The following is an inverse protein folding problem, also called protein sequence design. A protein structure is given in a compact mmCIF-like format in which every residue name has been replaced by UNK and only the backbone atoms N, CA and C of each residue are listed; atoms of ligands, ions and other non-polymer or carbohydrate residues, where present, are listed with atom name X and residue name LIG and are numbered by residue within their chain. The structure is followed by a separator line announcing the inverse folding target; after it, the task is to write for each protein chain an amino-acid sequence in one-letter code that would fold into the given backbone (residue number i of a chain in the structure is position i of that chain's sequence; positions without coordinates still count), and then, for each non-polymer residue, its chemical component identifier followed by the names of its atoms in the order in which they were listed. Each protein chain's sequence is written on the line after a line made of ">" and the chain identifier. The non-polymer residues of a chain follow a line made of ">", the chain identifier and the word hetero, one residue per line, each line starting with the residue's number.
data_IF_643740543648
#
_entry.id   IF_643740543648
#
_cell.length_a   1.000
_cell.length_b   1.000
_cell.length_c   1.000
_cell.angle_alpha   90.00
_cell.angle_beta   90.00
_cell.angle_gamma   90.00
#
_symmetry.space_group_name_H-M   'P 1'
#
loop_
_entity.id
_entity.type
_entity.pdbx_description
1 polymer ?
#
# COMPACT_ATOMS: atom_id res chain seq x y z
N UNK A 1 18.89 15.16 8.31
CA UNK A 1 18.69 14.28 7.48
C UNK A 1 17.16 13.78 7.18
N UNK A 2 17.21 13.27 5.62
CA UNK A 2 15.96 13.05 5.29
C UNK A 2 15.55 11.82 5.70
N UNK A 3 14.37 11.41 6.58
CA UNK A 3 13.98 9.24 6.90
C UNK A 3 14.51 8.64 6.31
N UNK A 4 15.27 7.47 6.05
CA UNK A 4 14.50 6.71 4.99
C UNK A 4 13.25 6.40 4.93
N UNK A 5 12.56 6.27 3.63
CA UNK A 5 11.24 5.86 3.73
C UNK A 5 11.27 3.92 4.05
N UNK A 6 10.36 4.01 4.90
CA UNK A 6 10.10 2.44 5.37
C UNK A 6 8.39 2.46 5.10
N UNK A 7 8.21 0.80 5.96
CA UNK A 7 7.13 0.32 6.01
C UNK A 7 6.90 0.08 7.03
N UNK A 8 6.00 1.19 7.96
CA UNK A 8 5.74 1.34 9.05
C UNK A 8 4.72 0.49 9.53
N UNK A 9 3.86 -0.13 8.81
CA UNK A 9 2.86 -1.60 9.43
C UNK A 9 2.59 -1.69 8.07
N UNK A 10 2.06 -3.71 8.19
CA UNK A 10 1.97 -4.54 7.43
C UNK A 10 0.85 -4.90 7.78
N UNK A 11 0.12 -5.27 7.47
CA UNK A 11 -1.76 -5.26 7.44
C UNK A 11 -2.56 -6.62 6.74
N UNK A 12 -3.06 -7.16 7.36
CA UNK A 12 -3.68 -8.51 6.59
C UNK A 12 -5.05 -8.33 7.37
N UNK A 13 -5.97 -9.45 6.97
CA UNK A 13 -7.26 -9.69 7.22
C UNK A 13 -7.74 -10.86 6.81
N UNK A 14 -8.41 -11.60 7.31
CA UNK A 14 -9.09 -12.51 6.96
C UNK A 14 -10.55 -12.74 5.80
N UNK A 15 -10.78 -11.13 5.72
CA UNK A 15 -11.28 -10.81 4.42
C UNK A 15 -12.12 -9.53 5.04
N UNK A 16 -12.18 -8.22 3.67
CA UNK A 16 -12.45 -6.74 4.05
C UNK A 16 -12.04 -6.27 5.09
N UNK A 17 -12.50 -4.57 5.91
CA UNK A 17 -11.64 -4.08 6.44
C UNK A 17 -12.76 -3.68 8.10
N UNK A 18 -11.56 -3.53 8.93
CA UNK A 18 -10.38 -2.85 9.22
C UNK A 18 -8.72 -4.19 8.52
N UNK A 19 -7.80 -3.92 8.03
CA UNK A 19 -6.53 -5.03 8.43
C UNK A 19 -5.66 -4.48 9.40
N UNK A 20 -5.44 -5.78 9.94
CA UNK A 20 -4.49 -5.82 11.49
C UNK A 20 -3.22 -5.74 11.16
N UNK A 21 -2.23 -5.33 12.41
CA UNK A 21 -1.02 -5.35 12.11
C UNK A 21 -0.26 -6.81 12.32
N UNK A 22 0.68 -6.70 11.48
CA UNK A 22 1.56 -7.78 11.25
C UNK A 22 3.08 -7.70 11.37
N UNK A 23 3.66 -8.68 12.19
CA UNK A 23 5.16 -7.87 12.77
C UNK A 23 5.61 -8.16 11.00
N UNK A 24 5.42 -9.14 10.44
CA UNK A 24 6.11 -9.84 9.25
C UNK A 24 4.75 -10.68 8.21
N UNK A 25 5.12 -10.35 7.03
CA UNK A 25 4.43 -11.73 6.10
C UNK A 25 5.48 -11.86 4.82
N UNK A 26 4.91 -12.92 4.44
CA UNK A 26 5.70 -13.35 3.07
C UNK A 26 4.76 -12.57 2.01
N UNK A 27 5.43 -12.09 0.87
CA UNK A 27 4.79 -11.25 -0.03
C UNK A 27 5.11 -12.09 -1.88
N UNK A 28 3.80 -12.74 -1.78
CA UNK A 28 3.56 -13.29 -3.68
C UNK A 28 3.36 -12.81 -4.21
N UNK A 29 3.20 -13.37 -5.74
CA UNK A 29 2.37 -12.49 -6.65
C UNK A 29 0.56 -12.09 -6.89
N UNK A 30 0.28 -12.68 -5.56
CA UNK A 30 -0.89 -13.18 -5.07
C UNK A 30 -1.42 -11.75 -4.04
N UNK A 31 0.11 -11.06 -3.39
CA UNK A 31 -0.39 -10.58 -2.18
C UNK A 31 0.37 -11.34 -1.03
N UNK A 32 -0.35 -10.65 0.05
CA UNK A 32 0.97 -11.19 1.51
C UNK A 32 0.16 -12.23 1.97
N UNK A 33 1.08 -13.47 2.24
CA UNK A 33 0.18 -14.82 3.11
C UNK A 33 -0.65 -14.24 4.45
N UNK A 34 -1.55 -14.92 4.30
CA UNK A 34 -2.30 -14.80 5.44
C UNK A 34 -3.81 -13.44 5.75
N UNK A 35 -3.24 -12.43 4.33
CA UNK A 35 -4.43 -11.67 3.45
C UNK A 35 -5.29 -12.33 2.67
N UNK A 36 -7.11 -11.98 2.84
CA UNK A 36 -8.02 -12.56 1.74
C UNK A 36 -8.58 -11.34 1.32
N UNK A 37 -8.85 -11.64 0.56
CA UNK A 37 -9.93 -10.52 -0.42
C UNK A 37 -11.28 -11.53 -0.43
N UNK A 38 -12.42 -10.49 0.09
CA UNK A 38 -14.06 -10.45 0.09
C UNK A 38 -14.02 -10.67 -1.85
N UNK A 39 -13.89 -9.45 -1.80
CA UNK A 39 -14.42 -9.44 -3.62
C UNK A 39 -12.81 -9.49 -4.18
N UNK A 40 -12.89 -10.83 -5.29
CA UNK A 40 -11.15 -10.84 -6.00
C UNK A 40 -11.76 -10.29 -7.73
N UNK A 41 -13.09 -9.60 -7.83
CA UNK A 41 -13.18 -9.37 -9.05
C UNK A 41 -12.67 -7.65 -8.96
N UNK A 42 -12.48 -6.84 -7.96
CA UNK A 42 -12.69 -5.59 -7.46
C UNK A 42 -11.22 -5.18 -6.62
N UNK A 43 -11.06 -6.44 -5.59
CA UNK A 43 -10.03 -6.35 -5.31
C UNK A 43 -9.21 -7.98 -5.03
N UNK A 44 -7.69 -7.79 -5.14
CA UNK A 44 -6.85 -8.96 -5.35
C UNK A 44 -6.66 -9.19 -6.98
N UNK A 45 -6.28 -10.76 -6.80
CA UNK A 45 -5.45 -10.64 -8.17
C UNK A 45 -3.97 -10.12 -8.41
N UNK A 46 -3.04 -10.22 -9.13
CA UNK A 46 -2.12 -9.78 -9.77
C UNK A 46 -1.76 -8.58 -10.10
N UNK A 47 -2.45 -8.18 -10.40
CA UNK A 47 -2.69 -6.75 -10.55
C UNK A 47 -3.23 -5.75 -9.51
N UNK A 48 -3.88 -6.53 -8.39
CA UNK A 48 -3.92 -5.93 -6.91
C UNK A 48 -3.06 -6.53 -5.89
N UNK A 49 -2.16 -6.90 -5.81
CA UNK A 49 -1.95 -7.97 -5.02
C UNK A 49 -1.58 -7.32 -3.58
N UNK A 50 -0.49 -6.12 -3.45
CA UNK A 50 -0.79 -5.41 -2.59
C UNK A 50 -1.32 -3.83 -2.77
N UNK A 51 -1.91 -3.20 -1.59
CA UNK A 51 -2.53 -1.98 -1.68
C UNK A 51 -1.42 -1.05 -0.57
N UNK A 52 -0.91 0.18 -1.19
CA UNK A 52 -0.30 0.76 -0.61
C UNK A 52 -1.15 1.87 0.07
N UNK A 53 0.11 2.55 0.69
CA UNK A 53 -0.63 4.07 1.14
C UNK A 53 0.33 4.77 2.28
N UNK A 54 0.33 6.27 2.08
CA UNK A 54 1.20 6.94 3.01
C UNK A 54 0.92 7.21 4.58
N UNK A 55 1.53 6.69 5.44
CA UNK A 55 1.40 7.30 6.78
C UNK A 55 1.87 8.78 7.08
N UNK A 56 2.17 9.74 6.36
CA UNK A 56 1.97 11.25 6.14
C UNK A 56 0.66 11.83 5.82
N UNK A 57 -0.04 10.75 4.76
CA UNK A 57 -1.34 11.38 4.27
C UNK A 57 -2.74 10.62 5.33
N UNK A 58 -2.20 10.01 6.05
CA UNK A 58 -3.06 9.17 7.18
C UNK A 58 -2.72 10.69 8.16
N UNK A 59 -1.60 10.95 8.45
CA UNK A 59 -2.02 11.94 9.89
C UNK A 59 -2.20 13.13 9.18
N UNK A 60 -2.03 13.70 7.58
CA UNK A 60 -3.00 14.90 7.55
C UNK A 60 -4.03 14.59 7.04
N UNK A 61 -4.75 13.38 7.10
CA UNK A 61 -6.31 12.91 7.39
C UNK A 61 -7.30 12.55 8.69
N UNK A 62 -5.93 12.99 9.84
CA UNK A 62 -6.38 12.66 11.06
C UNK A 62 -6.53 13.80 11.63
N UNK A 63 -5.88 15.01 10.92
CA UNK A 63 -5.79 16.29 11.59
C UNK A 63 -7.18 17.11 10.87
N UNK A 64 -7.44 16.50 9.92
CA UNK A 64 -8.82 16.73 9.51
C UNK A 64 -9.91 16.44 10.43
N UNK A 65 -10.06 15.19 10.82
CA UNK A 65 -10.71 14.65 11.76
C UNK A 65 -11.71 13.49 11.63
N UNK A 66 -10.77 12.55 10.64
CA UNK A 66 -10.75 11.53 10.16
C UNK A 66 -10.44 10.08 11.16
N UNK A 67 -11.03 9.33 11.41
CA UNK A 67 -10.66 8.57 12.34
C UNK A 67 -9.99 7.30 11.93
N UNK A 68 -9.46 7.72 10.73
CA UNK A 68 -8.50 6.94 9.58
C UNK A 68 -7.17 6.71 10.94
N UNK A 69 -7.04 5.23 10.50
CA UNK A 69 -5.47 4.25 10.78
C UNK A 69 -5.07 3.79 10.29
N UNK A 70 -3.65 3.46 10.15
CA UNK A 70 -2.89 2.40 9.52
C UNK A 70 -3.91 1.09 9.26
N UNK A 71 -3.67 0.47 7.81
CA UNK A 71 -4.90 -0.57 8.11
C UNK A 71 -6.29 -0.45 7.91
N UNK A 72 -7.03 0.24 8.33
CA UNK A 72 -8.62 0.61 8.63
C UNK A 72 -8.89 0.84 7.27
N UNK A 73 -8.43 1.56 6.13
CA UNK A 73 -9.00 1.75 4.55
C UNK A 73 -8.32 0.63 3.57
N UNK A 74 -7.87 -0.57 4.90
CA UNK A 74 -7.49 -1.99 3.78
C UNK A 74 -6.25 -2.15 2.84
N UNK A 75 -5.15 -0.92 3.33
CA UNK A 75 -3.73 -0.95 2.91
C UNK A 75 -3.10 -1.84 3.74
N UNK A 76 -2.42 -2.96 2.54
CA UNK A 76 -1.35 -3.82 3.46
C UNK A 76 0.00 -3.25 3.57
N UNK A 77 0.14 -2.30 3.07
CA UNK A 77 1.27 -1.64 3.65
C UNK A 77 1.68 -0.06 4.03
N UNK A 78 1.30 0.50 4.81
CA UNK A 78 1.80 1.80 5.27
C UNK A 78 3.13 2.31 5.07
N UNK A 79 3.62 3.35 4.15
CA UNK A 79 4.67 4.00 4.38
C UNK A 79 5.18 4.95 4.40
N UNK A 80 6.21 5.53 5.12
CA UNK A 80 6.56 6.71 5.52
C UNK A 80 8.02 6.97 5.10
N UNK A 81 7.89 8.50 4.88
CA UNK A 81 9.30 9.09 4.11
C UNK A 81 9.83 8.69 2.74
N UNK A 82 8.34 8.51 2.22
CA UNK A 82 8.05 8.21 0.54
C UNK A 82 7.94 9.35 -0.08
N UNK A 83 8.11 10.37 -1.01
CA UNK A 83 7.74 11.21 -1.92
C UNK A 83 6.31 10.40 -2.65
N UNK A 84 4.99 11.00 -1.82
CA UNK A 84 3.84 10.23 -2.08
C UNK A 84 3.53 10.37 -3.22
N UNK A 85 3.45 11.26 -3.91
CA UNK A 85 3.27 12.38 -5.28
C UNK A 85 4.03 11.64 -6.79
N UNK A 86 5.39 10.70 -5.89
CA UNK A 86 6.19 10.08 -6.85
C UNK A 86 5.57 8.44 -7.11
N UNK A 87 4.34 7.92 -6.07
CA UNK A 87 4.57 6.86 -6.09
C UNK A 87 3.01 6.68 -6.85
N UNK A 88 3.20 6.49 -8.11
CA UNK A 88 2.28 6.38 -8.80
C UNK A 88 2.06 5.42 -10.20
N UNK A 89 1.11 5.29 -11.11
CA UNK A 89 1.23 3.90 -11.60
C UNK A 89 2.26 3.96 -12.60
N UNK A 90 2.69 3.24 -12.83
CA UNK A 90 4.40 2.84 -13.59
C UNK A 90 5.39 2.76 -12.21
N UNK A 91 5.31 3.09 -11.13
CA UNK A 91 6.40 3.85 -10.48
C UNK A 91 7.05 2.12 -9.74
N UNK A 92 8.43 1.40 -9.87
CA UNK A 92 8.81 0.49 -9.21
C UNK A 92 9.54 1.14 -8.43
N UNK A 93 8.86 -0.07 -6.84
CA UNK A 93 9.40 -0.21 -5.52
C UNK A 93 10.41 -0.93 -4.88
N UNK A 94 11.34 -0.85 -4.27
CA UNK A 94 11.93 -2.18 -3.59
C UNK A 94 11.15 -2.16 -1.79
N UNK A 95 10.90 -3.24 -1.86
CA UNK A 95 10.45 -3.41 -0.66
C UNK A 95 10.76 -3.90 0.41
N UNK A 96 11.87 -3.65 1.37
CA UNK A 96 13.13 -4.28 2.90
C UNK A 96 14.05 -5.01 1.19
N UNK A 97 14.77 -6.11 1.96
CA UNK A 97 15.57 -6.07 0.83
C UNK A 97 15.41 -7.16 -0.66
N UNK A 98 14.38 -7.81 -1.10
CA UNK A 98 14.09 -8.97 -1.70
C UNK A 98 12.60 -8.53 -2.78
N UNK A 99 11.87 -7.85 -2.08
CA UNK A 99 10.58 -7.68 -2.41
C UNK A 99 10.78 -6.15 -3.61
N UNK A 100 10.16 -6.43 -4.71
CA UNK A 100 10.18 -5.67 -6.27
C UNK A 100 8.44 -5.51 -6.77
N UNK A 101 7.97 -4.44 -6.32
CA UNK A 101 6.53 -4.26 -6.97
C UNK A 101 6.81 -3.11 -7.85
N UNK A 102 5.61 -3.20 -8.66
CA UNK A 102 5.00 -2.14 -9.31
C UNK A 102 4.18 -1.64 -9.31
N UNK A 103 3.63 -0.45 -8.75
CA UNK A 103 2.33 0.38 -9.03
C UNK A 103 1.41 -0.06 -10.27
N UNK A 104 0.48 -0.10 -10.45
CA UNK A 104 -0.54 -0.49 -11.54
C UNK A 104 -1.44 0.30 -11.80
N UNK A 105 -2.34 0.99 -10.64
CA UNK A 105 -3.39 1.83 -10.57
C UNK A 105 -3.86 2.76 -9.27
N UNK A 106 -4.56 3.47 -9.20
CA UNK A 106 -5.00 4.42 -7.76
C UNK A 106 -6.43 3.14 -7.56
N UNK A 107 -6.56 3.08 -6.01
CA UNK A 107 -8.01 2.14 -5.68
C UNK A 107 -8.75 3.25 -5.18
N UNK A 108 -9.75 2.91 -6.05
CA UNK A 108 -11.05 3.07 -5.90
C UNK A 108 -11.52 3.06 -4.30
N UNK A 109 -12.07 3.99 -3.89
CA UNK A 109 -12.86 4.69 -2.44
C UNK A 109 -14.22 3.46 -2.84
N UNK A 110 -14.96 2.96 -1.88
CA UNK A 110 -15.94 2.40 -1.72
C UNK A 110 -17.06 2.20 -0.35
N UNK A 111 -17.84 1.84 -0.11
CA UNK A 111 -18.58 2.12 1.10
C UNK A 111 -17.83 1.33 1.66
N UNK A 112 -17.22 0.12 1.92
CA UNK A 112 -16.64 -0.44 3.01
C UNK A 112 -15.66 0.44 3.78
N UNK A 113 -15.08 1.29 3.89
CA UNK A 113 -14.56 2.61 4.35
C UNK A 113 -14.28 3.23 5.04
N UNK A 114 -16.02 3.54 5.05
CA UNK A 114 -16.80 4.98 5.13
C UNK A 114 -16.39 4.92 6.94
N UNK A 115 -16.03 4.08 7.93
CA UNK A 115 -16.41 4.24 9.21
C UNK A 115 -14.74 5.12 9.42
N UNK A 116 -14.02 5.00 8.95
CA UNK A 116 -12.74 5.71 8.82
C UNK A 116 -12.82 7.40 8.37
N UNK A 117 -13.99 7.40 7.87
CA UNK A 117 -13.89 9.50 7.49
C UNK A 117 -14.78 9.86 8.35
N UNK A 118 -14.63 10.78 8.41
CA UNK A 118 -15.94 12.08 9.43
C UNK A 118 -17.18 12.14 8.68
N UNK A 119 -18.15 12.09 8.65
CA UNK A 119 -19.22 12.09 7.88
C UNK A 119 -19.72 11.03 6.93
N UNK A 120 -18.76 9.95 7.07
CA UNK A 120 -18.71 8.85 5.77
C UNK A 120 -18.13 9.01 4.34
N UNK A 121 -17.69 10.14 4.60
CA UNK A 121 -17.00 10.81 2.78
C UNK A 121 -15.87 10.05 2.85
N UNK A 122 -15.77 8.71 2.05
CA UNK A 122 -14.70 7.86 1.69
C UNK A 122 -14.14 8.48 0.60
N UNK A 123 -14.85 9.65 -0.41
CA UNK A 123 -14.24 10.26 -1.45
C UNK A 123 -13.29 10.98 -0.96
N UNK A 124 -12.53 11.45 0.22
CA UNK A 124 -11.87 12.18 0.58
C UNK A 124 -10.40 11.40 0.23
N UNK A 125 -10.36 9.78 0.09
CA UNK A 125 -9.31 9.19 -0.30
C UNK A 125 -9.79 9.02 -1.97
N UNK A 126 -10.53 9.72 -2.77
CA UNK A 126 -10.49 9.27 -4.09
C UNK A 126 -9.71 10.50 -5.22
N UNK A 127 -8.26 9.84 -5.94
CA UNK A 127 -7.75 10.09 -6.70
C UNK A 127 -8.28 11.52 -8.01
N UNK A 128 -9.75 11.14 -8.48
CA UNK A 128 -10.39 12.09 -8.87
C UNK A 128 -10.58 13.26 -8.57
N UNK A 129 -11.08 13.13 -7.00
CA UNK A 129 -11.05 14.16 -5.85
C UNK A 129 -10.25 15.38 -5.49
N UNK A 130 -9.55 14.25 -5.05
CA UNK A 130 -8.17 14.60 -3.99
C UNK A 130 -7.21 14.63 -5.11
N UNK A 131 -6.60 14.65 -5.85
CA UNK A 131 -5.24 14.11 -6.83
C UNK A 131 -4.27 13.73 -5.42
N UNK A 132 -3.11 12.73 -5.39
CA UNK A 132 -2.28 12.94 -4.32
C UNK A 132 -2.32 11.81 -3.44
N UNK A 133 -3.96 12.09 -2.77
CA UNK A 133 -4.58 11.15 -1.51
C UNK A 133 -5.14 10.08 -1.42
N UNK A 134 -4.97 9.24 -2.49
CA UNK A 134 -5.17 8.04 -3.06
C UNK A 134 -4.22 6.90 -2.65
N UNK A 135 -4.79 5.71 -2.05
CA UNK A 135 -4.25 4.53 -2.47
C UNK A 135 -3.58 4.11 -3.72
N UNK A 136 -2.83 3.13 -3.88
CA UNK A 136 -2.63 2.48 -4.71
C UNK A 136 -2.31 1.12 -4.89
N UNK A 137 -2.55 0.41 -5.51
CA UNK A 137 -2.20 -1.21 -5.84
C UNK A 137 -0.92 -1.15 -6.56
N UNK A 138 -0.47 -2.22 -6.45
CA UNK A 138 1.04 -2.20 -7.16
C UNK A 138 0.49 -4.16 -7.73
N UNK A 139 1.24 -4.73 -8.10
CA UNK A 139 1.67 -6.04 -8.85
C UNK A 139 2.75 -5.95 -7.88
N UNK A 140 3.61 -7.55 -7.62
CA UNK A 140 4.77 -8.12 -7.26
C UNK A 140 5.57 -8.59 -8.50
N UNK A 141 6.66 -8.28 -8.31
CA UNK A 141 7.93 -8.34 -9.27
C UNK A 141 8.42 -9.26 -8.99
N UNK A 142 8.95 -9.38 -7.94
CA UNK A 142 9.64 -10.41 -7.07
C UNK A 142 9.13 -10.26 -5.50
N UNK A 143 9.08 -12.18 -5.28
CA UNK A 143 8.54 -12.30 -4.15
C UNK A 143 9.78 -12.18 -3.02
N UNK A 144 9.19 -12.28 -1.92
CA UNK A 144 9.96 -12.58 -0.36
C UNK A 144 9.61 -11.62 0.39
N UNK A 145 10.30 -12.10 1.77
CA UNK A 145 9.72 -11.80 2.98
C UNK A 145 9.87 -10.58 3.29
N UNK A 146 9.10 -9.75 4.10
CA UNK A 146 8.78 -8.16 4.59
C UNK A 146 8.73 -8.05 5.87
N UNK A 147 9.07 -7.61 7.15
CA UNK A 147 9.05 -7.07 8.32
C UNK A 147 9.03 -5.79 8.41
N UNK A 148 7.90 -5.56 9.44
CA UNK A 148 7.65 -4.39 9.81
C UNK A 148 8.89 -2.90 10.24
N UNK A 149 8.91 -1.85 9.78
CA UNK A 149 10.45 -1.56 9.95
C UNK A 149 11.50 -1.47 8.64
N UNK A 150 11.01 -2.36 7.95
CA UNK A 150 11.79 -2.88 6.27
C UNK A 150 11.61 -1.32 5.50
N UNK A 151 13.05 -1.11 4.67
CA UNK A 151 13.43 0.36 4.10
C UNK A 151 12.34 -0.12 2.80
N UNK A 152 11.93 1.51 2.12
CA UNK A 152 11.08 1.24 0.95
C UNK A 152 12.30 2.11 0.17
N UNK A 153 12.58 1.67 -1.07
CA UNK A 153 13.41 3.19 -2.19
C UNK A 153 12.16 2.38 -3.64
N UNK A 154 12.37 3.77 -3.82
CA UNK A 154 12.03 3.94 -5.40
C UNK A 154 13.14 3.76 -6.62
N UNK A 155 12.43 2.57 -7.07
CA UNK A 155 13.61 2.58 -8.60
C UNK A 155 13.52 2.56 -9.53
N UNK A 156 14.49 3.25 -10.44
CA UNK A 156 13.99 3.84 -11.85
C UNK A 156 14.13 1.81 -12.77
N UNK A 157 13.57 1.63 -13.89
CA UNK A 157 12.91 0.57 -14.65
C UNK A 157 13.98 -0.26 -14.91
N UNK A 158 15.36 0.48 -14.81
CA UNK A 158 17.21 -0.49 -15.00
C UNK A 158 17.09 -1.41 -14.01
N UNK A 159 16.96 -0.42 -12.91
CA UNK A 159 17.45 -1.19 -11.24
C UNK A 159 16.54 -1.80 -11.16
N UNK A 160 15.25 -1.34 -11.05
CA UNK A 160 14.07 -2.83 -11.11
C UNK A 160 14.39 -3.84 -11.91
N UNK A 161 14.91 -3.84 -13.03
CA UNK A 161 15.23 -4.84 -13.87
C UNK A 161 16.04 -6.10 -13.33
N UNK A 162 17.18 -5.05 -12.93
CA UNK A 162 18.57 -5.64 -12.51
C UNK A 162 18.17 -6.37 -11.32
N UNK A 163 17.34 -5.86 -10.43
CA UNK A 163 17.12 -6.99 -9.21
C UNK A 163 15.96 -7.86 -9.82
N UNK A 164 15.17 -8.06 -10.28
CA UNK A 164 14.66 -9.12 -10.64
C UNK A 164 15.35 -10.22 -11.72
N UNK A 165 15.96 -9.73 -12.50
CA UNK A 165 17.15 -10.78 -13.18
C UNK A 165 18.63 -11.37 -12.05
N UNK A 166 18.61 -10.20 -10.92
CA UNK A 166 19.52 -11.16 -10.30
C UNK A 166 19.25 -12.29 -9.20
N UNK A 167 18.17 -12.92 -9.15
CA UNK A 167 17.52 -14.09 -9.02
C UNK A 167 18.49 -15.63 -8.86
#
# INVERSE_FOLDING_TARGET
>A
MTPSARTVQISVSPGGVPKRPVASARVTTLGLEGDAQRDLEHHGGPERALCLFSQERIRALQAEGHPITPGSIGENLTIEGIDWNAVTPGAYLRLGEDVVAQVTRYTAPCLNITASFRHQDYSRVSQKRHPGDSRVYARVLREGSLKSGDPVQLLTEDAASGLIAAR
#
